data_IF_565241989336
#
_entry.id   IF_565241989336
#
_cell.length_a   1.000
_cell.length_b   1.000
_cell.length_c   1.000
_cell.angle_alpha   90.00
_cell.angle_beta   90.00
_cell.angle_gamma   90.00
#
_symmetry.space_group_name_H-M   'P 1'
#
loop_
_entity.id
_entity.type
_entity.pdbx_description
1 polymer ?
#
# COMPACT_ATOMS: atom_id res chain seq x y z
N UNK A 1 -0.75 -19.94 -20.51
CA UNK A 1 0.39 -20.30 -19.34
C UNK A 1 1.75 -20.31 -19.63
N UNK A 2 2.13 -21.13 -20.85
CA UNK A 2 3.20 -20.63 -21.39
C UNK A 2 4.08 -18.94 -21.33
N UNK A 3 2.65 -18.46 -22.25
CA UNK A 3 3.66 -16.74 -22.37
C UNK A 3 3.81 -16.19 -21.45
N UNK A 4 3.04 -16.37 -19.95
CA UNK A 4 3.34 -15.83 -19.07
C UNK A 4 4.27 -16.31 -18.44
N UNK A 5 4.83 -17.61 -18.46
CA UNK A 5 6.10 -17.50 -17.63
C UNK A 5 7.69 -17.04 -19.05
N UNK A 6 7.44 -17.01 -20.18
CA UNK A 6 8.63 -16.77 -21.17
C UNK A 6 8.72 -15.26 -20.73
N UNK A 7 7.39 -14.28 -20.43
CA UNK A 7 7.35 -13.06 -20.15
C UNK A 7 8.34 -13.04 -18.85
N UNK A 8 7.77 -13.30 -17.82
CA UNK A 8 8.22 -13.30 -16.54
C UNK A 8 10.10 -13.92 -16.64
N UNK A 9 10.59 -14.84 -17.56
CA UNK A 9 11.93 -14.91 -17.21
C UNK A 9 12.46 -14.23 -18.19
N UNK A 10 12.01 -13.00 -19.25
CA UNK A 10 12.81 -12.41 -20.27
C UNK A 10 12.59 -11.56 -19.27
N UNK A 11 11.95 -10.59 -18.64
CA UNK A 11 11.95 -10.02 -17.07
C UNK A 11 13.11 -10.32 -16.34
N UNK A 12 13.21 -11.56 -16.12
CA UNK A 12 14.22 -11.60 -14.67
C UNK A 12 15.57 -11.68 -14.95
N UNK A 13 15.65 -12.28 -16.98
CA UNK A 13 16.74 -12.45 -17.62
C UNK A 13 17.40 -10.69 -17.16
N UNK A 14 16.60 -9.46 -17.77
CA UNK A 14 17.29 -8.20 -17.57
C UNK A 14 17.97 -7.67 -16.48
N UNK A 15 17.47 -8.40 -15.18
CA UNK A 15 17.75 -7.61 -14.19
C UNK A 15 19.28 -8.89 -13.84
N UNK A 16 19.28 -10.20 -13.49
CA UNK A 16 20.11 -11.14 -13.84
C UNK A 16 21.49 -10.94 -14.36
N UNK A 17 21.57 -10.24 -15.78
CA UNK A 17 22.40 -10.54 -16.54
C UNK A 17 23.21 -8.88 -16.58
N UNK A 18 22.34 -7.94 -15.61
CA UNK A 18 23.42 -6.75 -15.03
C UNK A 18 25.09 -7.10 -14.43
N UNK A 19 25.54 -6.98 -15.02
CA UNK A 19 27.16 -7.48 -14.70
C UNK A 19 27.30 -5.54 -13.04
N UNK A 20 28.51 -6.20 -12.29
CA UNK A 20 29.11 -5.37 -11.30
C UNK A 20 28.96 -3.86 -11.73
N UNK A 21 30.01 -4.13 -13.01
CA UNK A 21 29.85 -2.38 -13.68
C UNK A 21 29.17 -2.03 -13.91
N UNK A 22 28.05 -2.20 -14.53
CA UNK A 22 26.26 -1.71 -15.27
C UNK A 22 25.71 -1.47 -13.55
N UNK A 23 25.80 -2.20 -12.34
CA UNK A 23 25.36 -2.10 -11.53
C UNK A 23 25.80 -0.72 -10.53
N UNK A 24 26.79 -0.68 -10.56
CA UNK A 24 27.62 0.58 -10.25
C UNK A 24 27.50 1.78 -10.94
N UNK A 25 26.93 1.80 -11.93
CA UNK A 25 26.49 2.95 -12.74
C UNK A 25 25.36 3.26 -13.02
N UNK A 26 24.22 2.14 -12.19
CA UNK A 26 22.69 2.22 -12.22
C UNK A 26 22.40 2.62 -10.80
N UNK A 27 22.33 3.58 -10.27
CA UNK A 27 22.26 3.97 -8.66
C UNK A 27 20.84 3.44 -7.83
N UNK A 28 19.54 3.71 -9.23
CA UNK A 28 18.66 3.41 -8.85
C UNK A 28 17.83 1.37 -8.63
N UNK A 29 18.79 0.88 -9.75
CA UNK A 29 18.57 -0.41 -9.14
C UNK A 29 19.57 -0.93 -8.61
N UNK A 30 20.68 -0.38 -8.18
CA UNK A 30 21.42 -0.95 -6.84
C UNK A 30 20.50 0.01 -5.55
N UNK A 31 19.73 0.67 -5.42
CA UNK A 31 19.20 1.01 -4.52
C UNK A 31 17.78 0.31 -4.04
N UNK A 32 16.98 -0.01 -5.46
CA UNK A 32 16.14 -1.08 -4.87
C UNK A 32 16.51 -2.49 -4.29
N UNK A 33 17.99 -2.64 -5.02
CA UNK A 33 18.23 -4.69 -4.56
C UNK A 33 18.74 -4.23 -3.05
N UNK A 34 19.33 -3.31 -2.73
CA UNK A 34 19.80 -2.99 -1.28
C UNK A 34 18.34 -3.07 -0.56
N UNK A 35 17.36 -2.55 -0.97
CA UNK A 35 16.15 -2.38 0.00
C UNK A 35 15.42 -3.75 0.18
N UNK A 36 15.30 -4.50 -0.99
CA UNK A 36 14.79 -5.59 -1.06
C UNK A 36 15.89 -7.15 -0.39
N UNK A 37 17.15 -6.81 -0.40
CA UNK A 37 17.48 -7.47 0.43
C UNK A 37 17.52 -7.51 1.79
N UNK A 38 17.35 -6.27 2.68
CA UNK A 38 17.23 -5.50 3.73
C UNK A 38 15.74 -6.62 4.00
N UNK A 39 15.04 -5.79 3.76
CA UNK A 39 13.63 -6.48 3.48
C UNK A 39 13.30 -7.96 3.20
N UNK A 40 13.92 -8.93 2.91
CA UNK A 40 13.97 -10.01 2.42
C UNK A 40 14.16 -10.58 3.26
N UNK A 41 15.43 -10.64 3.72
CA UNK A 41 16.37 -10.82 5.59
C UNK A 41 15.48 -11.24 6.73
N UNK A 42 14.37 -10.16 6.45
CA UNK A 42 13.61 -10.18 7.87
C UNK A 42 12.23 -10.49 7.62
N UNK A 43 11.71 -10.51 6.20
CA UNK A 43 10.35 -11.43 6.21
C UNK A 43 10.03 -12.53 7.19
N UNK A 44 8.99 -12.44 7.37
CA UNK A 44 8.65 -13.24 8.41
C UNK A 44 8.74 -14.37 9.16
N UNK A 45 10.33 -14.29 9.49
CA UNK A 45 10.82 -15.41 9.90
C UNK A 45 10.46 -16.32 11.11
N UNK A 46 9.61 -16.60 11.61
CA UNK A 46 8.67 -16.98 12.39
C UNK A 46 8.06 -17.62 11.99
N UNK A 47 7.63 -17.96 10.37
CA UNK A 47 7.20 -19.12 9.42
C UNK A 47 7.61 -19.71 9.43
N UNK A 48 7.37 -21.33 9.07
CA UNK A 48 8.05 -22.38 9.00
C UNK A 48 8.44 -22.11 7.21
N UNK A 49 7.68 -21.81 6.47
CA UNK A 49 7.96 -21.26 4.92
C UNK A 49 9.13 -20.83 4.77
N UNK A 50 9.62 -19.88 5.54
CA UNK A 50 10.62 -18.64 5.43
C UNK A 50 11.39 -19.46 6.65
N UNK A 51 11.58 -19.84 7.59
CA UNK A 51 12.68 -20.59 8.80
C UNK A 51 13.83 -20.66 8.07
N UNK A 52 15.12 -20.35 8.43
CA UNK A 52 16.45 -20.98 7.90
C UNK A 52 17.28 -20.38 7.66
N UNK A 53 18.87 -20.31 7.60
CA UNK A 53 19.92 -19.36 7.49
C UNK A 53 19.80 -19.72 5.46
N UNK A 54 19.34 -20.51 4.65
CA UNK A 54 19.37 -20.72 3.65
C UNK A 54 18.09 -21.15 3.14
N UNK A 55 16.91 -20.43 3.21
CA UNK A 55 16.01 -20.86 2.89
C UNK A 55 15.36 -20.45 1.29
N UNK A 56 15.43 -21.74 0.28
CA UNK A 56 15.12 -21.30 -0.71
C UNK A 56 13.42 -20.39 -1.63
N UNK A 57 12.41 -20.48 -0.79
CA UNK A 57 11.21 -19.09 -0.37
C UNK A 57 11.79 -17.92 -0.38
N UNK A 58 13.20 -17.20 0.31
CA UNK A 58 13.45 -15.94 0.09
C UNK A 58 14.27 -15.62 -0.96
N UNK A 59 14.78 -16.85 -1.52
CA UNK A 59 15.32 -16.22 -3.16
C UNK A 59 14.23 -16.27 -3.80
N UNK A 60 13.32 -16.85 -3.61
CA UNK A 60 11.77 -16.81 -4.93
C UNK A 60 11.48 -15.05 -4.43
N UNK A 61 10.90 -15.16 -3.11
CA UNK A 61 10.81 -13.52 -2.84
C UNK A 61 11.77 -12.57 -3.33
N UNK A 62 13.17 -12.59 -3.48
CA UNK A 62 14.14 -11.85 -3.96
C UNK A 62 14.04 -11.68 -5.30
N UNK A 63 13.83 -12.79 -5.67
CA UNK A 63 14.02 -12.88 -7.05
C UNK A 63 12.44 -12.24 -8.24
N UNK A 64 11.04 -12.30 -7.56
CA UNK A 64 10.22 -11.86 -7.83
C UNK A 64 10.37 -10.38 -7.86
N UNK A 65 10.66 -9.77 -6.61
CA UNK A 65 10.82 -8.40 -6.50
C UNK A 65 11.59 -7.94 -7.51
N UNK A 66 12.32 -8.31 -7.25
CA UNK A 66 13.54 -7.53 -8.48
C UNK A 66 13.70 -7.79 -9.71
N UNK A 67 12.52 -8.78 -10.20
CA UNK A 67 11.37 -9.05 -11.74
C UNK A 67 10.51 -8.04 -11.62
N UNK A 68 9.46 -7.40 -10.81
CA UNK A 68 9.27 -6.65 -10.92
C UNK A 68 9.41 -4.72 -11.07
N UNK A 69 10.82 -4.89 -10.01
CA UNK A 69 11.48 -3.57 -10.84
C UNK A 69 11.82 -3.55 -12.09
N UNK A 70 11.95 -4.24 -12.82
CA UNK A 70 12.31 -4.63 -14.19
C UNK A 70 10.75 -4.05 -14.97
N UNK A 71 9.38 -5.18 -14.61
CA UNK A 71 8.14 -4.68 -15.12
C UNK A 71 7.48 -3.23 -14.62
N UNK A 72 7.85 -2.61 -13.69
CA UNK A 72 7.77 -1.43 -13.33
C UNK A 72 8.54 -0.32 -12.51
N UNK A 73 9.57 -0.10 -13.37
CA UNK A 73 10.70 0.63 -13.01
C UNK A 73 10.57 1.87 -12.63
N UNK A 74 9.70 2.52 -12.94
CA UNK A 74 9.28 4.04 -12.19
C UNK A 74 8.81 3.73 -11.06
N UNK A 75 8.16 2.83 -10.22
CA UNK A 75 7.82 2.63 -8.71
C UNK A 75 9.12 1.76 -8.39
N UNK A 76 9.67 0.95 -9.00
CA UNK A 76 10.98 0.01 -8.43
C UNK A 76 10.28 -0.61 -7.06
N UNK A 77 10.94 -0.72 -6.15
CA UNK A 77 10.75 -1.36 -4.94
C UNK A 77 10.98 -0.11 -3.89
N UNK A 78 9.52 -0.43 -2.84
CA UNK A 78 9.32 0.42 -1.71
C UNK A 78 9.22 -0.42 -0.51
N UNK A 79 10.01 -0.08 0.46
CA UNK A 79 9.83 -0.80 1.82
C UNK A 79 8.02 -1.26 2.10
N UNK A 80 7.93 -2.54 2.11
CA UNK A 80 6.65 -3.35 2.80
C UNK A 80 6.02 -3.78 1.32
N UNK A 81 6.72 -3.80 0.35
CA UNK A 81 6.22 -4.59 -0.62
C UNK A 81 6.65 -6.05 -0.68
N UNK A 82 7.41 -6.59 0.16
CA UNK A 82 8.04 -7.97 0.71
C UNK A 82 6.71 -8.25 1.19
N UNK A 83 6.10 -7.44 2.26
CA UNK A 83 4.67 -7.77 3.09
C UNK A 83 4.18 -8.53 2.35
N UNK A 84 3.50 -7.49 1.42
CA UNK A 84 2.79 -8.05 0.24
C UNK A 84 2.57 -9.49 -0.76
N UNK A 85 4.03 -9.54 -0.91
CA UNK A 85 4.32 -10.85 -1.36
C UNK A 85 4.48 -11.85 -1.00
N UNK A 86 4.67 -12.04 0.05
CA UNK A 86 4.97 -12.66 1.03
C UNK A 86 3.99 -14.20 1.09
N UNK A 87 2.36 -13.30 2.00
CA UNK A 87 1.28 -14.37 1.45
C UNK A 87 1.08 -14.68 0.34
N UNK A 88 1.63 -14.26 -1.02
CA UNK A 88 0.59 -14.86 -2.29
C UNK A 88 2.11 -15.82 -2.51
N UNK A 89 3.38 -15.66 -2.27
CA UNK A 89 4.70 -16.49 -2.72
C UNK A 89 4.10 -17.85 -1.64
N UNK A 90 3.76 -17.89 -0.36
CA UNK A 90 3.32 -18.82 0.43
C UNK A 90 2.21 -19.84 0.08
N UNK A 91 0.91 -19.26 -0.57
CA UNK A 91 -0.01 -19.79 -1.37
C UNK A 91 0.16 -20.46 -2.34
N UNK A 92 0.99 -19.48 -3.02
CA UNK A 92 1.41 -20.22 -4.66
C UNK A 92 2.31 -21.09 -4.62
N UNK A 93 3.44 -21.07 -4.37
CA UNK A 93 4.53 -21.94 -4.27
C UNK A 93 5.34 -22.12 -5.73
N UNK A 94 5.15 -21.22 -6.66
CA UNK A 94 5.58 -20.88 -7.90
C UNK A 94 6.16 -19.63 -7.82
N UNK A 95 7.36 -19.63 -8.65
CA UNK A 95 7.85 -18.07 -8.59
C UNK A 95 6.95 -17.29 -10.09
N UNK A 96 6.21 -17.84 -10.93
CA UNK A 96 5.45 -16.89 -11.94
C UNK A 96 4.06 -16.90 -11.71
N UNK A 97 3.95 -18.17 -10.83
CA UNK A 97 2.31 -17.52 -10.40
C UNK A 97 2.57 -16.67 -9.39
N UNK A 98 3.54 -16.59 -8.62
CA UNK A 98 3.48 -15.32 -7.25
C UNK A 98 3.54 -14.44 -8.27
N UNK A 99 4.68 -13.89 -8.98
CA UNK A 99 4.88 -13.08 -9.74
C UNK A 99 3.75 -12.29 -10.23
N UNK A 100 2.94 -12.98 -11.33
CA UNK A 100 1.60 -12.50 -11.78
C UNK A 100 0.55 -12.25 -10.75
N UNK A 101 0.02 -12.94 -9.70
CA UNK A 101 -0.64 -12.64 -8.42
C UNK A 101 0.14 -11.35 -8.28
N UNK A 102 1.01 -11.21 -7.79
CA UNK A 102 1.58 -9.88 -7.01
C UNK A 102 1.48 -8.92 -8.13
N UNK A 103 1.75 -8.77 -8.91
CA UNK A 103 1.38 -7.33 -10.43
C UNK A 103 0.28 -7.60 -10.01
N UNK A 104 -0.79 -8.35 -10.26
CA UNK A 104 -2.68 -8.20 -10.00
C UNK A 104 -2.58 -7.54 -8.93
N UNK A 105 -1.88 -7.67 -7.81
CA UNK A 105 -2.37 -6.99 -6.40
C UNK A 105 -1.99 -5.57 -6.56
N UNK A 106 -0.96 -4.88 -6.96
CA UNK A 106 0.21 -4.14 -7.34
C UNK A 106 -0.85 -3.38 -7.97
N UNK A 107 -1.47 -4.03 -8.80
CA UNK A 107 -2.29 -3.02 -9.67
C UNK A 107 -3.36 -2.20 -8.39
N UNK A 108 -4.14 -2.64 -7.66
CA UNK A 108 -4.83 -2.17 -6.42
C UNK A 108 -4.25 -1.04 -5.47
N UNK A 109 -3.12 -1.45 -5.21
CA UNK A 109 -2.14 -0.46 -4.44
C UNK A 109 -0.82 0.10 -4.43
N UNK A 110 -0.44 -0.12 -5.88
CA UNK A 110 0.62 0.59 -6.04
C UNK A 110 0.69 1.98 -5.90
N UNK A 111 -0.18 3.01 -6.02
CA UNK A 111 -0.30 4.62 -5.66
C UNK A 111 -0.02 4.27 -4.66
N UNK A 112 -0.28 4.00 -3.34
CA UNK A 112 -0.09 3.61 -2.21
C UNK A 112 1.64 3.98 -1.80
N UNK A 113 2.63 3.41 -2.73
CA UNK A 113 4.03 3.32 -2.93
C UNK A 113 4.70 4.18 -3.66
N UNK A 114 3.92 5.49 -4.18
CA UNK A 114 4.46 5.95 -4.85
C UNK A 114 5.16 7.35 -3.97
N UNK A 115 6.09 8.14 -4.61
CA UNK A 115 7.28 9.20 -3.43
C UNK A 115 5.87 10.36 -3.14
N UNK A 116 5.14 10.68 -3.90
CA UNK A 116 4.14 11.61 -3.09
C UNK A 116 3.39 11.80 -2.20
N UNK A 117 3.38 10.52 -2.03
CA UNK A 117 2.37 9.69 -0.98
C UNK A 117 0.76 10.63 -0.76
N UNK A 118 0.34 10.78 -2.32
CA UNK A 118 -0.86 11.18 -2.05
C UNK A 118 -2.41 10.13 -2.02
N UNK A 119 -1.74 9.31 -2.44
CA UNK A 119 -2.81 8.15 -2.41
C UNK A 119 -3.17 7.77 -0.84
N UNK A 120 -2.09 8.10 0.03
CA UNK A 120 -2.21 7.62 1.29
C UNK A 120 -2.52 8.37 2.12
N UNK A 121 -2.34 9.77 1.64
CA UNK A 121 -2.92 10.95 2.11
C UNK A 121 -4.52 10.89 1.83
N UNK A 122 -5.23 10.49 0.74
CA UNK A 122 -6.15 10.74 0.49
C UNK A 122 -7.10 9.72 0.98
N UNK A 123 -6.64 8.21 1.37
CA UNK A 123 -7.50 6.96 2.12
C UNK A 123 -7.45 7.71 3.13
N UNK A 124 -6.49 7.93 4.18
CA UNK A 124 -6.41 8.52 5.39
C UNK A 124 -7.52 9.67 5.69
N UNK A 125 -8.04 10.51 4.73
CA UNK A 125 -9.02 11.34 4.73
C UNK A 125 -9.99 10.82 4.44
N UNK A 126 -10.38 9.85 3.17
CA UNK A 126 -11.37 8.93 3.35
C UNK A 126 -12.25 8.28 4.74
N UNK A 127 -11.20 7.48 5.04
CA UNK A 127 -10.91 6.90 6.95
C UNK A 127 -11.87 8.08 7.49
N UNK A 128 -11.28 9.06 7.88
CA UNK A 128 -11.51 9.85 9.02
C UNK A 128 -13.03 10.62 8.54
N UNK A 129 -13.29 10.55 7.46
CA UNK A 129 -14.77 11.00 6.27
C UNK A 129 -15.75 10.09 7.43
N UNK A 130 -15.16 8.90 6.66
CA UNK A 130 -16.16 7.47 7.31
C UNK A 130 -16.32 7.64 8.98
N UNK A 131 -15.28 7.68 9.18
CA UNK A 131 -15.15 7.39 11.01
C UNK A 131 -16.18 8.55 11.21
N UNK A 132 -16.12 10.13 10.72
CA UNK A 132 -16.79 11.73 10.91
C UNK A 132 -18.59 10.84 11.55
N UNK A 133 -18.57 10.00 10.13
CA UNK A 133 -19.86 9.97 9.76
C UNK A 133 -20.68 8.82 10.85
N UNK A 134 -20.36 7.69 10.81
CA UNK A 134 -19.91 6.44 12.03
C UNK A 134 -20.17 7.27 13.20
N UNK A 135 -18.77 7.84 13.62
CA UNK A 135 -18.97 7.85 14.88
C UNK A 135 -18.56 9.30 15.38
N UNK A 136 -19.10 9.90 15.08
CA UNK A 136 -18.66 11.69 15.60
C UNK A 136 -17.94 12.01 16.54
N UNK A 137 -18.63 11.37 17.86
CA UNK A 137 -17.93 11.68 19.33
C UNK A 137 -16.17 10.67 19.31
N UNK A 138 -15.86 9.69 18.78
CA UNK A 138 -14.71 9.28 18.57
C UNK A 138 -14.08 10.13 17.76
N UNK A 139 -14.41 10.68 16.38
CA UNK A 139 -13.78 11.14 15.85
C UNK A 139 -13.32 13.37 16.36
N UNK A 140 -14.59 13.44 16.57
CA UNK A 140 -14.23 14.52 17.61
C UNK A 140 -12.85 14.63 18.80
N UNK A 141 -13.11 13.30 19.31
CA UNK A 141 -11.78 12.82 20.42
C UNK A 141 -10.75 12.96 20.26
N UNK A 142 -10.84 12.14 18.71
CA UNK A 142 -9.22 12.24 18.05
C UNK A 142 -8.47 13.85 17.35
N UNK A 143 -9.96 14.32 17.14
CA UNK A 143 -9.21 15.78 16.76
C UNK A 143 -8.61 16.32 17.89
N UNK A 144 -9.15 16.35 19.18
CA UNK A 144 -8.61 16.88 20.43
C UNK A 144 -7.50 16.72 20.56
N UNK A 145 -6.95 15.08 20.10
CA UNK A 145 -5.30 14.89 20.65
C UNK A 145 -4.69 14.80 19.56
N UNK A 146 -4.71 15.53 18.78
CA UNK A 146 -3.85 15.68 17.46
C UNK A 146 -3.89 14.54 16.87
N UNK A 147 -4.74 13.99 16.55
CA UNK A 147 -4.87 12.85 16.02
C UNK A 147 -6.05 12.25 14.82
N UNK A 148 -6.50 13.20 14.31
CA UNK A 148 -7.68 13.62 13.47
C UNK A 148 -7.13 13.37 12.37
N UNK A 149 -5.54 13.36 11.80
CA UNK A 149 -5.13 12.54 11.08
C UNK A 149 -5.12 11.24 10.46
N UNK A 150 -5.55 10.75 11.74
CA UNK A 150 -5.60 9.01 11.49
C UNK A 150 -3.40 8.55 11.20
N UNK A 151 -2.70 9.08 10.93
CA UNK A 151 -1.61 8.63 10.58
C UNK A 151 -0.96 7.70 11.26
N UNK A 152 -2.08 6.97 12.53
CA UNK A 152 -1.39 5.83 13.32
C UNK A 152 -2.09 4.47 12.53
N UNK A 153 -3.29 4.69 12.05
CA UNK A 153 -3.31 3.97 10.86
C UNK A 153 -2.80 3.59 9.37
N UNK A 154 -1.64 4.33 8.88
CA UNK A 154 -0.68 4.41 7.81
C UNK A 154 -0.05 3.00 8.06
N UNK A 155 0.29 1.72 9.02
CA UNK A 155 0.80 0.87 8.09
C UNK A 155 -0.60 -0.27 7.84
N UNK A 156 -1.79 -0.07 8.29
CA UNK A 156 -2.66 -0.61 7.94
C UNK A 156 -3.33 -0.73 6.30
N UNK A 157 -3.27 0.73 6.47
CA UNK A 157 -3.83 0.48 4.69
C UNK A 157 -2.08 0.96 3.72
N UNK A 158 -1.61 0.87 3.94
CA UNK A 158 -0.21 0.54 2.71
C UNK A 158 0.03 -0.82 2.79
N UNK A 159 0.15 -1.61 3.65
CA UNK A 159 0.27 -2.98 3.88
C UNK A 159 -1.22 -3.99 3.83
N UNK A 160 -2.36 -3.51 4.02
CA UNK A 160 -3.25 -4.07 4.03
C UNK A 160 -3.43 -5.20 5.09
N UNK A 161 -3.38 -4.67 6.42
CA UNK A 161 -3.28 -4.78 7.67
C UNK A 161 -1.70 -6.30 8.09
N UNK A 162 -1.58 -6.30 7.10
CA UNK A 162 -0.43 -7.72 7.21
C UNK A 162 0.31 -8.00 8.27
N UNK A 163 0.64 -6.65 9.22
CA UNK A 163 1.56 -6.51 10.56
C UNK A 163 0.44 -6.99 11.60
N UNK A 164 -0.93 -6.75 11.36
CA UNK A 164 -1.98 -6.73 12.58
C UNK A 164 -2.58 -7.58 12.89
N UNK A 165 -2.73 -8.92 11.86
CA UNK A 165 -3.13 -10.08 12.02
C UNK A 165 -2.19 -11.61 12.46
N UNK A 166 -2.64 -12.84 12.47
CA UNK A 166 -1.65 -13.43 12.45
C UNK A 166 -1.70 -13.89 10.88
N UNK A 167 -0.77 -14.93 10.39
CA UNK A 167 -0.46 -15.56 8.80
C UNK A 167 -1.46 -16.10 8.38
N UNK A 168 -2.17 -16.78 9.05
CA UNK A 168 -3.15 -17.30 8.19
C UNK A 168 -4.77 -16.61 8.13
N UNK A 169 -4.60 -15.58 9.22
CA UNK A 169 -5.92 -14.65 8.88
C UNK A 169 -5.92 -13.77 8.41
N UNK A 170 -4.85 -13.18 7.71
CA UNK A 170 -4.55 -11.70 6.97
C UNK A 170 -4.58 -13.14 5.00
N UNK A 171 -4.45 -14.22 5.49
CA UNK A 171 -4.80 -15.17 4.02
C UNK A 171 -6.79 -14.82 3.86
N UNK A 172 -7.52 -15.24 5.46
CA UNK A 172 -8.47 -15.25 4.79
C UNK A 172 -9.04 -13.33 4.94
N UNK A 173 -8.23 -12.42 5.40
CA UNK A 173 -8.95 -10.81 5.20
C UNK A 173 -8.44 -10.59 3.63
N UNK A 174 -7.48 -11.02 3.18
CA UNK A 174 -7.24 -10.60 1.65
C UNK A 174 -8.07 -11.70 0.81
N UNK A 175 -8.39 -12.59 1.00
CA UNK A 175 -9.49 -13.35 0.56
C UNK A 175 -10.93 -12.84 0.34
N UNK A 176 -11.57 -12.26 1.21
CA UNK A 176 -12.51 -10.96 1.28
C UNK A 176 -12.62 -9.85 0.64
N UNK A 177 -11.40 -9.55 0.86
CA UNK A 177 -11.14 -7.69 -0.07
C UNK A 177 -11.02 -7.99 -1.08
N UNK A 178 -10.34 -8.78 -1.82
CA UNK A 178 -10.29 -9.32 -3.16
C UNK A 178 -11.32 -9.38 -4.08
N UNK A 179 -12.54 -9.98 -3.33
CA UNK A 179 -13.78 -9.99 -4.06
C UNK A 179 -14.32 -8.67 -4.33
N UNK A 180 -13.84 -7.79 -3.95
CA UNK A 180 -14.12 -6.20 -3.66
C UNK A 180 -15.77 -5.94 -3.52
N UNK A 181 -15.89 -6.96 -2.85
CA UNK A 181 -17.87 -6.74 -1.77
C UNK A 181 -17.24 -6.50 -0.08
N UNK A 182 -18.41 -5.93 0.11
CA UNK A 182 -19.49 -5.31 -0.14
C UNK A 182 -19.55 -3.84 -1.12
N UNK A 183 -18.26 -3.00 -0.98
CA UNK A 183 -18.43 -1.92 -1.66
C UNK A 183 -16.80 -2.06 -1.94
N UNK A 184 -16.36 -0.69 -3.03
CA UNK A 184 -14.79 -0.75 -3.29
C UNK A 184 -13.58 -0.37 -2.52
N UNK A 185 -13.83 0.33 -1.53
CA UNK A 185 -13.10 0.62 -0.30
C UNK A 185 -13.67 0.22 1.01
N UNK A 186 -13.95 -1.44 0.77
CA UNK A 186 -14.38 -2.02 2.24
C UNK A 186 -12.55 -2.11 3.18
N UNK A 187 -11.37 -1.79 2.64
CA UNK A 187 -10.68 -2.48 3.69
C UNK A 187 -10.23 -0.62 4.46
N UNK A 188 -11.28 0.38 4.06
CA UNK A 188 -11.39 1.64 4.54
C UNK A 188 -12.31 0.92 6.36
N UNK A 189 -13.65 0.53 5.99
CA UNK A 189 -14.30 0.04 6.70
C UNK A 189 -13.48 -1.26 7.43
N UNK A 190 -12.75 -1.94 6.82
CA UNK A 190 -12.25 -2.77 8.09
C UNK A 190 -11.18 -1.94 9.16
N UNK A 191 -10.57 -0.93 8.55
CA UNK A 191 -10.21 -0.10 9.52
C UNK A 191 -11.37 0.64 10.89
N UNK A 192 -12.69 1.17 10.41
CA UNK A 192 -13.14 1.41 11.07
C UNK A 192 -14.00 0.57 11.90
N UNK A 193 -13.77 -1.08 11.70
CA UNK A 193 -13.85 -1.90 12.33
C UNK A 193 -13.38 -2.09 13.43
N UNK A 194 -11.94 -2.03 13.22
CA UNK A 194 -11.08 -1.87 14.39
C UNK A 194 -11.13 -0.95 15.37
N UNK A 195 -11.52 0.61 14.67
CA UNK A 195 -11.56 1.56 15.81
C UNK A 195 -12.89 1.62 16.25
N UNK A 196 -13.70 0.84 15.76
CA UNK A 196 -14.98 1.20 16.57
C UNK A 196 -15.29 0.01 17.67
N UNK A 197 -14.06 -1.21 17.58
CA UNK A 197 -14.23 -2.07 19.08
C UNK A 197 -13.24 -1.68 20.14
N UNK A 198 -12.08 -0.91 19.54
CA UNK A 198 -11.24 -0.02 20.25
C UNK A 198 -11.31 1.50 20.70
N UNK A 199 -13.03 1.83 20.40
CA UNK A 199 -13.65 2.97 20.91
C UNK A 199 -13.25 3.13 22.21
N UNK A 200 -13.80 2.44 23.47
CA UNK A 200 -13.76 2.94 24.69
C UNK A 200 -12.39 2.93 25.29
N UNK A 201 -11.57 1.97 24.60
CA UNK A 201 -10.15 2.05 25.38
C UNK A 201 -9.45 3.31 24.64
N UNK A 202 -9.80 3.53 23.45
CA UNK A 202 -9.09 5.11 22.94
C UNK A 202 -9.66 6.19 23.60
N UNK A 203 -11.16 6.36 24.20
CA UNK A 203 -11.68 7.65 24.26
C UNK A 203 -11.56 7.34 25.97
N UNK A 204 -10.94 6.93 26.82
CA UNK A 204 -9.77 6.99 27.86
C UNK A 204 -9.55 8.19 27.95
N UNK A 205 -9.97 8.59 29.44
CA UNK A 205 -9.30 10.80 29.69
C UNK A 205 -8.40 10.63 29.71
N UNK A 206 -7.25 9.49 29.84
CA UNK A 206 -6.21 9.89 30.03
C UNK A 206 -5.24 9.28 28.26
N UNK A 207 -5.94 9.37 27.78
CA UNK A 207 -4.72 9.48 26.40
C UNK A 207 -5.00 10.37 25.35
N UNK A 208 -3.55 10.72 25.17
CA UNK A 208 -3.08 11.39 24.25
C UNK A 208 -2.44 10.89 22.39
N UNK A 209 -1.76 11.46 21.84
CA UNK A 209 -1.42 11.02 20.71
C UNK A 209 -0.22 9.76 21.09
N UNK A 210 0.75 10.05 22.06
CA UNK A 210 1.35 8.85 21.76
C UNK A 210 0.99 7.29 22.89
N UNK A 211 0.13 7.45 23.68
CA UNK A 211 -1.09 6.71 24.22
C UNK A 211 -1.57 5.83 22.80
N UNK A 212 -2.35 6.97 22.08
CA UNK A 212 -3.16 5.98 21.04
C UNK A 212 -2.37 6.03 20.18
N UNK A 213 -0.89 6.25 19.89
CA UNK A 213 -0.13 5.19 19.03
C UNK A 213 0.18 3.97 19.10
N UNK A 214 0.34 3.57 20.71
CA UNK A 214 1.59 2.88 21.65
C UNK A 214 0.06 1.97 21.67
N UNK A 215 -1.19 2.28 22.26
CA UNK A 215 -2.62 1.33 21.98
C UNK A 215 -2.88 0.54 20.79
N UNK A 216 -2.91 1.36 19.55
CA UNK A 216 -2.42 0.89 18.52
C UNK A 216 -1.78 -0.26 18.07
N UNK A 217 -0.30 -0.14 18.12
CA UNK A 217 0.56 -1.08 18.34
C UNK A 217 0.82 -2.26 19.10
N UNK A 218 0.10 -2.26 20.41
CA UNK A 218 -0.07 -3.52 21.29
C UNK A 218 -1.79 -4.02 20.57
N UNK A 219 -2.00 -3.49 19.52
CA UNK A 219 -3.11 -4.29 18.97
C UNK A 219 -3.17 -5.64 18.31
N UNK A 220 -1.29 -5.21 17.47
CA UNK A 220 -0.83 -6.34 16.75
C UNK A 220 -0.61 -7.91 16.77
N UNK A 221 -1.06 -8.44 15.86
CA UNK A 221 -1.54 -10.00 16.82
C UNK A 221 -2.56 -10.14 17.65
N UNK A 222 -3.14 -9.56 18.01
CA UNK A 222 -4.51 -9.92 19.19
C UNK A 222 -6.19 -9.57 18.90
N UNK A 223 -6.23 -9.21 17.47
CA UNK A 223 -7.44 -8.81 16.41
C UNK A 223 -8.09 -10.32 15.96
N UNK A 224 -8.99 -10.53 16.42
CA UNK A 224 -10.20 -11.91 15.46
C UNK A 224 -10.78 -10.85 13.93
N UNK A 225 -9.82 -11.60 13.15
CA UNK A 225 -10.84 -11.39 11.88
C UNK A 225 -12.07 -11.40 11.37
N UNK A 226 -12.45 -12.65 11.81
CA UNK A 226 -13.67 -12.62 11.36
C UNK A 226 -15.07 -11.64 12.33
N UNK A 227 -14.60 -11.72 13.30
CA UNK A 227 -15.20 -10.30 14.39
C UNK A 227 -15.13 -8.89 13.02
N UNK A 228 -13.54 -8.57 13.41
CA UNK A 228 -13.50 -7.30 12.44
C UNK A 228 -13.74 -7.57 11.55
N UNK A 229 -14.29 -8.45 10.06
CA UNK A 229 -15.05 -8.18 8.85
C UNK A 229 -16.37 -8.48 9.11
N UNK A 230 -17.22 -8.88 9.92
CA UNK A 230 -18.11 -8.98 10.72
C UNK A 230 -18.59 -7.66 11.19
N UNK A 231 -18.05 -6.69 11.68
CA UNK A 231 -17.96 -5.36 12.49
C UNK A 231 -18.10 -4.35 11.26
N UNK A 232 -16.91 -4.55 10.38
CA UNK A 232 -16.72 -4.03 8.79
C UNK A 232 -18.21 -3.78 8.07
N UNK A 233 -18.38 -4.88 7.63
CA UNK A 233 -20.21 -5.40 7.17
C UNK A 233 -20.99 -4.95 7.73
N UNK A 234 -21.50 -4.94 8.99
CA UNK A 234 -22.04 -4.52 9.81
C UNK A 234 -22.43 -3.11 9.60
N UNK A 235 -21.30 -1.98 10.03
CA UNK A 235 -20.74 -1.07 9.86
C UNK A 235 -21.20 0.22 8.26
N UNK A 236 -20.90 -0.98 7.37
CA UNK A 236 -21.30 -0.66 5.84
C UNK A 236 -23.31 -1.25 5.69
N UNK A 237 -23.84 -1.92 6.18
CA UNK A 237 -25.24 -1.74 5.79
C UNK A 237 -25.44 -0.83 7.12
N UNK A 238 -24.89 -0.23 7.77
CA UNK A 238 -25.78 0.72 8.81
C UNK A 238 -25.87 2.37 8.05
N UNK A 239 -24.59 2.28 6.99
CA UNK A 239 -24.73 3.64 6.31
C UNK A 239 -25.31 3.51 4.52
N UNK A 240 -25.42 2.24 4.25
CA UNK A 240 -26.24 2.26 2.92
C UNK A 240 -27.57 2.45 3.07
N UNK A 241 -28.12 1.93 4.90
CA UNK A 241 -29.39 1.81 5.16
C UNK A 241 -29.75 3.59 5.79
N UNK A 242 -28.19 4.34 5.33
CA UNK A 242 -28.71 5.82 6.43
C UNK A 242 -29.45 6.43 5.09
N UNK A 243 -30.55 7.19 5.48
CA UNK A 243 -31.48 8.00 4.31
C UNK A 243 -30.75 9.28 4.21
N UNK A 244 -29.87 10.21 4.66
CA UNK A 244 -29.17 11.27 4.45
C UNK A 244 -27.43 11.08 4.60
N UNK A 245 -27.08 10.07 3.82
CA UNK A 245 -25.37 9.57 3.57
C UNK A 245 -24.95 10.58 2.90
N UNK A 246 -24.21 11.72 3.24
CA UNK A 246 -23.22 12.28 2.58
C UNK A 246 -23.16 12.09 1.30
N UNK A 247 -22.95 12.62 -0.07
CA UNK A 247 -23.06 11.89 -1.46
C UNK A 247 -21.29 11.73 -1.49
N UNK A 248 -20.34 12.33 -1.12
CA UNK A 248 -19.25 11.43 -1.25
C UNK A 248 -18.67 10.60 0.10
N UNK A 249 -19.82 9.84 0.98
CA UNK A 249 -19.57 8.80 1.39
C UNK A 249 -20.14 7.95 0.81
N UNK A 250 -21.38 8.50 -0.35
CA UNK A 250 -22.25 7.73 -1.03
C UNK A 250 -21.24 6.82 -2.25
N UNK A 251 -20.59 7.95 -2.65
CA UNK A 251 -19.39 7.80 -4.08
C UNK A 251 -18.38 6.91 -3.64
N UNK A 252 -17.81 7.24 -2.26
CA UNK A 252 -17.07 6.18 -1.65
C UNK A 252 -17.10 4.88 -1.42
N UNK A 253 -18.53 4.28 -1.13
CA UNK A 253 -19.31 3.11 -0.79
C UNK A 253 -19.77 2.86 -2.44
N UNK A 254 -19.49 3.42 -3.42
CA UNK A 254 -20.17 2.53 -4.34
C UNK A 254 -22.33 2.78 -4.57
N UNK A 255 -22.36 3.42 -3.73
CA UNK A 255 -23.93 3.63 -3.18
C UNK A 255 -24.57 4.58 -4.71
N UNK A 256 -23.77 5.09 -5.09
CA UNK A 256 -24.50 6.36 -5.99
C UNK A 256 -24.82 5.44 -7.27
N UNK A 257 -25.77 5.53 -7.33
CA UNK A 257 -26.64 4.99 -9.11
C UNK A 257 -25.84 6.17 -10.32
N UNK A 258 -25.66 5.33 -11.05
CA UNK A 258 -25.04 6.18 -12.33
C UNK A 258 -25.68 7.49 -12.30
N UNK A 259 -25.23 8.87 -12.32
CA UNK A 259 -26.20 10.11 -12.24
C UNK A 259 -27.01 9.40 -14.23
N UNK A 260 -27.72 10.11 -13.48
CA UNK A 260 -28.65 10.04 -15.13
C UNK A 260 -28.17 10.84 -16.48
N UNK A 261 -27.60 9.63 -17.01
CA UNK A 261 -26.64 10.30 -18.31
C UNK A 261 -27.62 9.74 -19.17
N UNK A 262 -28.16 11.06 -20.00
CA UNK A 262 -28.77 10.40 -21.37
C UNK A 262 -28.35 9.10 -22.02
N UNK A 263 -29.53 8.28 -22.73
CA UNK A 263 -28.87 7.47 -23.23
C UNK A 263 -27.75 7.10 -24.46
N UNK A 264 -26.99 6.62 -24.41
CA UNK A 264 -25.50 6.98 -25.21
C UNK A 264 -26.09 6.95 -26.74
N UNK A 265 -25.72 8.49 -27.46
CA UNK A 265 -26.33 8.36 -28.62
C UNK A 265 -25.39 7.21 -30.21
N UNK A 266 -25.89 6.69 -30.51
CA UNK A 266 -25.87 5.69 -31.37
C UNK A 266 -24.24 6.58 -32.18
N UNK A 267 -23.34 5.51 -32.58
CA UNK A 267 -22.02 5.92 -33.05
C UNK A 267 -22.43 5.85 -34.16
N UNK A 268 -21.61 6.99 -35.08
CA UNK A 268 -22.01 7.82 -36.91
C UNK A 268 -20.82 5.93 -37.45
N UNK A 269 -21.23 5.93 -38.65
CA UNK A 269 -20.63 4.77 -39.23
C UNK A 269 -19.32 5.45 -39.49
N UNK A 270 -18.63 4.18 -39.81
CA UNK A 270 -17.13 4.66 -40.59
C UNK A 270 -17.19 5.44 -41.88
N UNK A 271 -15.99 6.13 -41.73
CA UNK A 271 -15.73 7.02 -43.06
C UNK A 271 -14.54 6.51 -43.27
N UNK A 272 -13.87 6.17 -44.41
CA UNK A 272 -12.83 5.43 -45.38
C UNK A 272 -11.69 6.28 -44.80
N UNK A 273 -10.39 5.23 -45.02
CA UNK A 273 -9.21 6.01 -44.71
C UNK A 273 -8.64 6.78 -45.45
N UNK A 274 -8.45 7.71 -45.11
CA UNK A 274 -7.14 8.94 -45.84
C UNK A 274 -5.77 9.15 -45.26
N UNK A 275 -4.41 9.18 -45.96
CA UNK A 275 -3.35 8.65 -45.88
C UNK A 275 -3.27 9.76 -44.47
N UNK A 276 -2.03 8.93 -43.78
CA UNK A 276 -0.90 10.00 -42.83
C UNK A 276 -0.57 11.14 -42.99
N UNK A 277 -0.33 12.56 -42.62
CA UNK A 277 0.41 13.67 -42.61
C UNK A 277 1.65 13.60 -42.26
N UNK A 278 2.53 13.87 -42.61
CA UNK A 278 4.03 13.74 -42.61
C UNK A 278 4.47 14.64 -40.92
N UNK A 279 5.05 14.28 -40.26
CA UNK A 279 5.87 14.75 -39.34
C UNK A 279 6.87 15.99 -39.45
N UNK A 280 6.78 17.41 -39.82
CA UNK A 280 7.41 18.09 -39.73
C UNK A 280 8.42 17.92 -38.84
N UNK A 281 9.93 17.70 -38.25
CA UNK A 281 10.41 18.21 -37.49
C UNK A 281 11.29 19.46 -36.88
N UNK A 282 10.60 20.02 -36.47
CA UNK A 282 11.51 21.69 -35.81
C UNK A 282 11.69 21.53 -34.12
N UNK A 283 12.74 21.84 -34.25
CA UNK A 283 13.61 22.58 -32.98
C UNK A 283 13.79 21.71 -31.38
N UNK A 284 14.70 21.82 -31.16
CA UNK A 284 15.31 21.20 -29.68
C UNK A 284 15.04 22.50 -28.98
N UNK A 285 14.47 22.00 -27.74
CA UNK A 285 14.36 22.82 -26.54
C UNK A 285 14.64 22.47 -25.35
N UNK A 286 16.11 23.17 -25.13
CA UNK A 286 16.67 22.79 -23.78
C UNK A 286 16.08 22.75 -22.38
N UNK A 287 16.19 21.64 -21.23
CA UNK A 287 15.30 21.12 -20.61
C UNK A 287 16.04 22.78 -19.27
N UNK A 288 14.86 23.42 -18.21
CA UNK A 288 15.11 24.24 -17.43
C UNK A 288 16.46 23.62 -16.47
N UNK A 289 17.28 24.60 -15.69
CA UNK A 289 17.99 24.19 -14.40
C UNK A 289 17.36 24.13 -13.35
N UNK A 290 17.79 23.68 -12.75
CA UNK A 290 17.27 22.99 -11.06
C UNK A 290 18.01 24.82 -10.07
N UNK A 291 17.09 25.45 -9.55
CA UNK A 291 17.63 26.37 -8.57
C UNK A 291 17.61 25.63 -7.47
N UNK A 292 18.99 26.64 -7.06
CA UNK A 292 20.01 26.45 -6.06
C UNK A 292 19.34 27.10 -4.91
N UNK A 293 19.14 26.87 -3.82
CA UNK A 293 18.30 26.69 -2.35
C UNK A 293 18.30 26.03 -1.39
N UNK A 294 19.02 25.36 -0.93
CA UNK A 294 18.94 24.71 0.47
C UNK A 294 19.83 25.03 1.37
N UNK A 295 19.55 25.68 2.32
CA UNK A 295 20.30 26.17 3.89
C UNK A 295 20.68 24.62 4.16
N UNK A 296 22.33 24.47 4.21
CA UNK A 296 22.63 23.52 5.25
C UNK A 296 22.88 24.00 6.50
N UNK A 297 22.04 22.77 7.57
CA UNK A 297 22.16 22.84 9.08
C UNK A 297 23.13 22.22 9.29
N UNK A 298 24.47 23.01 10.27
CA UNK A 298 25.37 22.21 10.00
C UNK A 298 25.20 21.02 11.57
N UNK A 299 26.31 20.14 10.94
CA UNK A 299 26.14 18.91 12.52
C UNK A 299 26.33 18.67 13.75
N UNK A 300 26.00 18.21 14.35
CA UNK A 300 25.89 18.31 15.69
C UNK A 300 27.20 17.73 16.22
N UNK A 301 27.54 17.88 17.35
CA UNK A 301 29.30 17.61 17.81
C UNK A 301 29.25 16.61 18.68
N UNK A 302 29.75 15.40 18.70
CA UNK A 302 29.74 14.08 19.51
C UNK A 302 29.92 13.86 21.01
N UNK A 303 29.41 13.49 22.02
CA UNK A 303 29.14 14.32 23.26
C UNK A 303 30.75 13.82 24.09
N UNK A 304 31.24 14.76 24.57
CA UNK A 304 32.28 15.11 25.28
C UNK A 304 32.33 14.07 26.69
N UNK A 305 33.42 13.37 26.72
CA UNK A 305 33.50 11.98 27.78
C UNK A 305 33.62 12.64 29.36
N UNK A 306 32.82 12.98 30.34
CA UNK A 306 33.17 13.58 31.80
C UNK A 306 34.27 12.43 32.39
N UNK A 307 35.86 13.27 33.30
CA UNK A 307 35.96 12.59 33.80
C UNK A 307 35.75 12.35 34.79
N UNK A 308 36.30 12.05 36.15
CA UNK A 308 35.46 11.85 37.20
C UNK A 308 36.19 12.47 38.22
N UNK A 309 35.60 13.14 39.29
CA UNK A 309 36.20 14.18 40.01
C UNK A 309 37.28 13.22 41.51
N UNK A 310 38.28 14.48 41.61
CA UNK A 310 39.13 13.88 42.77
C UNK A 310 38.86 13.27 44.04
#
# INVERSE_FOLDING_TARGET
MVWAGDEYFRMKLQWKSVSEEQERRNSLLRGYRSLIERDVSRTDRSNKFYQGSENPALVLLHDVLMTYCVYNFDLGYVQGMSDLLSPILYVTQNEVDAFWCFAGFMELVHHNFEESQESMKRQLAQLALLLRVLDPPLCDFLDSKESGSLCFCFRWLLIWFKREFAFEDVLQLWEVLWTGLPCPSFHLLVACGILDSEREALMNSGFGFSEILKHINELTMKMNVEETLSRAEALYRQLAASPELPRNVQELLGLGGPAGGSPPATPPPPHSAGPAPELELMGSVSPPQPDSSIEILPPEEPPTARSPPP
#
